data_IF_970841174091
#
_entry.id   IF_970841174091
#
_cell.length_a   1.000
_cell.length_b   1.000
_cell.length_c   1.000
_cell.angle_alpha   90.00
_cell.angle_beta   90.00
_cell.angle_gamma   90.00
#
_symmetry.space_group_name_H-M   'P 1'
#
loop_
_entity.id
_entity.type
_entity.pdbx_description
1 polymer ?
#
# COMPACT_ATOMS: atom_id res chain seq x y z
N UNK A 1 -15.50 16.05 15.61
CA UNK A 1 -15.72 16.08 14.16
C UNK A 1 -14.80 15.60 13.77
N UNK A 2 -15.18 14.52 12.66
CA UNK A 2 -14.81 13.47 11.86
C UNK A 2 -13.87 13.98 10.65
N UNK A 3 -12.13 13.59 11.10
CA UNK A 3 -11.71 13.76 9.96
C UNK A 3 -11.56 13.61 8.52
N UNK A 4 -11.49 14.38 7.79
CA UNK A 4 -11.71 14.24 6.02
C UNK A 4 -10.88 13.22 5.45
N UNK A 5 -11.53 12.72 4.38
CA UNK A 5 -10.98 11.58 3.70
C UNK A 5 -9.50 12.30 3.29
N UNK A 6 -9.37 13.28 3.09
CA UNK A 6 -7.94 13.38 2.97
C UNK A 6 -6.95 13.25 3.86
N UNK A 7 -7.06 13.56 5.12
CA UNK A 7 -6.46 13.37 6.36
C UNK A 7 -6.38 12.16 6.88
N UNK A 8 -7.44 11.22 6.61
CA UNK A 8 -7.40 9.56 7.22
C UNK A 8 -6.53 8.96 5.63
N UNK A 9 -6.73 9.44 4.20
CA UNK A 9 -5.47 8.78 3.31
C UNK A 9 -4.20 9.05 4.09
N UNK A 10 -3.95 10.48 3.82
CA UNK A 10 -2.67 10.58 4.21
C UNK A 10 -2.21 10.12 5.38
N UNK A 11 -2.95 10.10 6.62
CA UNK A 11 -2.50 9.01 7.63
C UNK A 11 -2.51 7.56 7.23
N UNK A 12 -3.48 6.67 6.47
CA UNK A 12 -2.79 5.55 5.94
C UNK A 12 -1.60 5.33 5.26
N UNK A 13 -1.27 6.25 4.64
CA UNK A 13 -0.40 6.44 3.47
C UNK A 13 1.38 6.82 4.21
N UNK A 14 1.51 7.03 5.52
CA UNK A 14 2.64 7.24 5.95
C UNK A 14 2.70 6.65 7.12
N UNK A 15 1.91 5.75 7.16
CA UNK A 15 1.99 4.67 8.06
C UNK A 15 2.98 3.50 7.73
N UNK A 16 4.30 3.26 8.31
CA UNK A 16 5.20 2.42 7.95
C UNK A 16 5.01 1.28 8.16
N UNK A 17 4.51 0.49 9.05
CA UNK A 17 4.20 -0.70 9.65
C UNK A 17 3.35 -1.44 8.58
N UNK A 18 3.46 -2.61 7.99
CA UNK A 18 2.23 -3.04 7.03
C UNK A 18 0.97 -3.35 7.42
N UNK A 19 1.02 -3.90 8.68
CA UNK A 19 -0.14 -4.30 9.28
C UNK A 19 -0.97 -3.00 10.23
N UNK A 20 -0.49 -2.09 10.77
CA UNK A 20 -0.90 -0.58 11.17
C UNK A 20 -1.94 0.09 9.86
N UNK A 21 -0.77 -0.08 8.53
CA UNK A 21 -1.36 0.79 7.40
C UNK A 21 -2.58 0.04 7.00
N UNK A 22 -3.10 -1.24 6.93
CA UNK A 22 -3.76 -2.17 6.38
C UNK A 22 -4.96 -2.12 7.45
N UNK A 23 -4.84 -1.88 8.40
CA UNK A 23 -5.83 -1.74 9.95
C UNK A 23 -6.52 -0.51 9.54
N UNK A 24 -5.62 0.63 9.28
CA UNK A 24 -5.81 1.93 9.23
C UNK A 24 -7.02 2.44 7.70
N UNK A 25 -6.30 1.35 7.03
CA UNK A 25 -7.23 1.19 5.41
C UNK A 25 -8.82 0.51 5.51
N UNK A 26 -8.58 -0.75 6.28
CA UNK A 26 -9.93 -1.51 6.33
C UNK A 26 -11.25 0.00 7.11
N UNK A 27 -9.89 0.11 8.10
CA UNK A 27 -11.29 1.02 8.94
C UNK A 27 -11.47 2.34 8.04
N UNK A 28 -10.72 2.61 6.95
CA UNK A 28 -11.22 3.74 6.15
C UNK A 28 -12.37 3.35 4.97
N UNK A 29 -11.72 2.60 4.72
CA UNK A 29 -12.72 1.63 3.42
C UNK A 29 -14.18 1.24 4.16
N UNK A 30 -14.11 0.39 5.79
CA UNK A 30 -15.46 0.46 5.84
C UNK A 30 -16.21 1.99 6.20
N UNK A 31 -15.56 2.85 6.51
CA UNK A 31 -16.08 4.31 7.40
C UNK A 31 -16.76 4.74 6.09
N UNK A 32 -16.01 4.54 4.94
CA UNK A 32 -16.46 5.88 3.44
C UNK A 32 -17.60 4.56 2.85
N UNK A 33 -17.72 3.41 3.05
CA UNK A 33 -19.23 2.67 2.57
C UNK A 33 -19.96 3.27 3.43
N UNK A 34 -20.01 3.34 4.74
CA UNK A 34 -21.07 3.68 5.55
C UNK A 34 -21.31 5.75 5.71
N UNK A 35 -21.00 6.09 4.55
CA UNK A 35 -20.65 7.63 4.39
C UNK A 35 -20.50 8.38 5.51
N UNK A 36 -19.81 8.01 6.19
CA UNK A 36 -19.43 8.59 7.61
C UNK A 36 -17.81 9.67 7.10
N UNK A 37 -17.28 9.83 6.01
CA UNK A 37 -16.49 10.23 5.78
C UNK A 37 -16.49 11.62 4.69
N UNK A 38 -16.48 13.02 5.29
CA UNK A 38 -16.96 14.08 4.42
C UNK A 38 -15.40 14.41 3.37
N UNK A 39 -15.78 14.72 2.41
CA UNK A 39 -14.91 14.93 1.36
C UNK A 39 -14.15 16.84 1.85
N UNK A 40 -12.81 16.78 1.93
CA UNK A 40 -13.06 18.16 2.28
C UNK A 40 -13.62 19.53 2.03
N UNK A 41 -13.64 20.35 2.95
CA UNK A 41 -14.56 20.94 2.83
C UNK A 41 -13.27 22.48 3.28
N UNK A 42 -12.03 22.35 3.01
CA UNK A 42 -11.40 23.13 3.32
C UNK A 42 -10.07 22.96 1.81
N UNK A 43 -9.27 24.26 1.90
CA UNK A 43 -8.22 24.72 0.73
C UNK A 43 -7.45 24.52 1.33
N UNK A 44 -6.80 23.28 2.02
CA UNK A 44 -5.89 23.10 2.60
C UNK A 44 -4.90 22.06 1.18
N UNK A 45 -4.18 22.73 0.86
CA UNK A 45 -3.22 22.39 0.09
C UNK A 45 -2.37 20.89 0.16
N UNK A 46 -2.70 20.03 -0.33
CA UNK A 46 -1.82 18.55 -0.38
C UNK A 46 -0.34 18.78 -0.37
N UNK A 47 0.24 18.25 0.73
CA UNK A 47 1.88 17.47 0.85
C UNK A 47 2.04 16.58 -0.48
N UNK A 48 3.48 17.30 -0.94
CA UNK A 48 4.05 16.42 -2.00
C UNK A 48 4.76 15.54 -1.05
N UNK A 49 4.39 14.08 -1.03
CA UNK A 49 4.99 12.95 -0.31
C UNK A 49 6.31 12.61 -1.44
N UNK A 50 7.50 12.80 -0.65
CA UNK A 50 8.82 12.07 -1.17
C UNK A 50 8.73 10.40 -1.19
N UNK A 51 8.31 9.74 -0.24
CA UNK A 51 8.70 8.67 0.34
C UNK A 51 7.22 8.04 1.27
N UNK A 52 6.59 7.09 0.67
CA UNK A 52 5.77 6.48 1.64
C UNK A 52 5.58 5.91 2.78
N UNK A 53 4.95 6.02 3.63
CA UNK A 53 5.25 4.72 4.72
C UNK A 53 5.59 4.04 3.84
N UNK A 54 6.72 3.11 4.83
CA UNK A 54 7.31 1.91 4.46
C UNK A 54 8.40 1.11 5.76
N UNK A 55 8.23 0.03 5.74
CA UNK A 55 9.51 -0.76 6.57
C UNK A 55 10.43 -0.60 5.90
N UNK A 56 11.53 -0.38 7.11
CA UNK A 56 13.06 -0.69 6.86
C UNK A 56 13.24 -2.03 5.81
N UNK A 57 12.85 -2.78 6.26
CA UNK A 57 12.92 -4.14 5.31
C UNK A 57 11.15 -4.38 4.30
N UNK A 58 11.40 -4.79 2.91
CA UNK A 58 12.70 -4.95 2.25
C UNK A 58 13.61 -3.96 1.87
N UNK A 59 14.75 -4.42 1.78
CA UNK A 59 15.94 -3.52 1.20
C UNK A 59 16.08 -3.37 0.05
N UNK A 60 15.32 -1.56 -0.21
CA UNK A 60 15.40 -1.73 -1.57
C UNK A 60 16.41 -0.88 -2.31
N UNK A 61 16.82 -1.91 -3.88
CA UNK A 61 17.96 -1.49 -4.37
C UNK A 61 17.21 -1.69 -6.25
N UNK A 62 18.26 -1.01 -6.71
CA UNK A 62 18.07 -0.95 -8.25
C UNK A 62 17.24 -2.00 -8.52
N UNK A 63 16.34 -2.11 -9.77
CA UNK A 63 15.88 -2.78 -10.60
C UNK A 63 16.80 -4.26 -10.43
N UNK A 64 17.82 -3.79 -11.67
CA UNK A 64 18.66 -4.60 -11.78
C UNK A 64 19.86 -5.43 -10.69
N UNK A 65 19.59 -4.63 -9.81
CA UNK A 65 20.49 -5.47 -8.66
C UNK A 65 19.99 -6.54 -7.72
N UNK A 66 18.57 -6.79 -7.82
CA UNK A 66 17.82 -8.03 -7.59
C UNK A 66 17.93 -9.01 -7.68
N UNK A 67 18.93 -9.75 -6.85
CA UNK A 67 19.21 -11.42 -7.54
C UNK A 67 18.25 -12.15 -8.31
N UNK A 68 18.81 -12.58 -9.28
CA UNK A 68 17.79 -13.36 -9.97
C UNK A 68 18.01 -14.72 -9.44
N UNK A 69 16.72 -15.61 -9.29
CA UNK A 69 16.58 -16.96 -8.50
C UNK A 69 15.72 -17.42 -9.60
N UNK A 70 16.06 -19.35 -9.92
CA UNK A 70 15.40 -20.11 -10.72
C UNK A 70 14.21 -20.14 -9.57
N UNK A 71 12.72 -19.92 -10.53
CA UNK A 71 11.91 -20.12 -9.74
C UNK A 71 10.80 -21.88 -9.06
N UNK A 72 11.74 -22.90 -10.30
CA UNK A 72 11.53 -23.71 -9.52
C UNK A 72 12.46 -24.34 -8.25
N UNK A 73 13.04 -23.69 -7.65
CA UNK A 73 14.19 -23.52 -6.66
C UNK A 73 12.86 -22.96 -5.77
N UNK A 74 12.89 -23.82 -4.23
CA UNK A 74 11.96 -23.25 -2.94
C UNK A 74 12.57 -21.82 -2.66
N UNK A 75 13.40 -21.52 -2.33
CA UNK A 75 13.79 -20.10 -2.28
C UNK A 75 13.52 -19.16 -3.29
N UNK A 76 13.53 -19.52 -4.40
CA UNK A 76 13.47 -18.67 -6.02
C UNK A 76 11.92 -19.02 -6.26
N UNK A 77 10.89 -19.89 -5.61
CA UNK A 77 9.65 -19.79 -5.49
C UNK A 77 8.89 -18.70 -4.60
N UNK A 78 10.29 -18.77 -3.07
CA UNK A 78 9.61 -17.89 -2.30
C UNK A 78 10.09 -16.17 -2.47
N UNK A 79 10.50 -16.03 -3.18
CA UNK A 79 11.41 -15.10 -3.94
C UNK A 79 10.41 -14.17 -5.23
N UNK A 80 9.69 -15.12 -5.85
CA UNK A 80 8.96 -14.47 -6.60
C UNK A 80 7.81 -14.12 -5.57
N UNK A 81 7.28 -15.16 -5.15
CA UNK A 81 5.73 -14.72 -4.21
C UNK A 81 6.42 -13.00 -3.22
N UNK A 82 7.43 -13.08 -2.93
CA UNK A 82 7.67 -11.94 -2.09
C UNK A 82 7.64 -10.62 -3.14
N UNK A 83 8.47 -10.94 -4.08
CA UNK A 83 8.70 -9.61 -5.61
C UNK A 83 7.42 -9.15 -5.80
N UNK A 84 5.79 -10.27 -5.58
CA UNK A 84 4.58 -10.12 -6.03
C UNK A 84 4.30 -9.10 -4.49
N UNK A 85 3.95 -9.47 -3.78
CA UNK A 85 3.63 -8.91 -2.39
C UNK A 85 4.04 -7.41 -2.63
N UNK A 86 5.67 -7.23 -2.91
CA UNK A 86 6.27 -5.70 -2.91
C UNK A 86 5.53 -5.00 -4.12
N UNK A 87 4.68 -5.74 -5.11
CA UNK A 87 4.13 -4.98 -6.29
C UNK A 87 3.08 -4.36 -5.43
N UNK A 88 2.50 -5.53 -4.77
CA UNK A 88 1.17 -5.00 -4.35
C UNK A 88 0.85 -4.12 -2.92
N UNK A 89 2.03 -4.24 -2.07
CA UNK A 89 2.50 -2.86 -1.08
C UNK A 89 2.80 -1.29 -1.59
N UNK A 90 3.11 -1.46 -2.70
CA UNK A 90 3.90 -0.48 -4.03
C UNK A 90 2.20 0.08 -4.16
N UNK A 91 1.19 -1.11 -4.84
CA UNK A 91 -0.02 -0.39 -4.86
C UNK A 91 -0.94 0.32 -3.67
N UNK A 92 -1.07 -0.21 -2.67
CA UNK A 92 -1.59 0.48 -1.70
C UNK A 92 -1.58 1.76 -2.02
N UNK A 93 0.08 2.20 -1.68
CA UNK A 93 0.70 3.48 -1.75
C UNK A 93 0.43 4.32 -2.53
N UNK A 94 0.51 3.26 -3.55
CA UNK A 94 0.10 4.74 -4.93
C UNK A 94 -1.48 4.85 -5.06
N UNK A 95 -2.23 4.15 -4.49
CA UNK A 95 -4.15 4.58 -4.47
C UNK A 95 -4.02 5.43 -3.54
N UNK A 96 -3.92 5.30 -2.19
CA UNK A 96 -3.74 5.64 -1.40
C UNK A 96 -3.37 7.40 -1.89
N UNK A 97 -2.64 7.53 -2.51
CA UNK A 97 -1.45 9.09 -3.02
C UNK A 97 -2.52 9.26 -3.97
N UNK A 98 -3.00 8.13 -5.18
CA UNK A 98 -4.17 8.91 -5.86
C UNK A 98 -5.60 9.84 -4.95
N UNK A 99 -5.88 9.13 -4.15
CA UNK A 99 -7.43 9.33 -3.03
C UNK A 99 -6.57 10.15 -2.38
N UNK A 100 -5.57 10.91 -2.29
CA UNK A 100 -5.17 12.45 -1.26
C UNK A 100 -4.84 13.43 -1.92
N UNK A 101 -3.73 13.17 -3.38
CA UNK A 101 -3.55 14.16 -4.02
C UNK A 101 -4.00 14.92 -4.42
N UNK A 102 -5.32 14.52 -5.29
CA UNK A 102 -5.90 15.11 -6.06
C UNK A 102 -7.39 15.41 -5.51
N UNK A 103 -7.38 16.29 -5.17
CA UNK A 103 -8.84 17.24 -4.43
C UNK A 103 -9.88 18.00 -5.77
N UNK A 104 -10.95 18.03 -4.89
CA UNK A 104 -12.10 18.76 -5.71
C UNK A 104 -12.58 17.68 -7.22
N UNK A 105 -12.45 16.44 -6.93
CA UNK A 105 -13.08 15.38 -7.43
C UNK A 105 -14.40 15.07 -7.43
N UNK A 106 -15.08 14.39 -8.37
CA UNK A 106 -16.25 13.47 -8.11
C UNK A 106 -16.37 12.57 -7.02
N UNK A 107 -16.98 12.01 -6.22
CA UNK A 107 -17.20 11.33 -5.36
C UNK A 107 -16.55 10.06 -5.72
N UNK A 108 -16.90 9.09 -6.96
CA UNK A 108 -16.86 8.18 -7.67
C UNK A 108 -15.21 8.50 -7.91
N UNK A 109 -14.26 9.06 -7.84
CA UNK A 109 -12.85 8.70 -7.99
C UNK A 109 -12.58 8.56 -7.11
N UNK A 110 -13.05 8.93 -5.66
CA UNK A 110 -12.24 8.58 -4.40
C UNK A 110 -12.48 7.19 -3.92
N UNK A 111 -14.04 6.99 -4.48
CA UNK A 111 -14.62 5.14 -4.05
C UNK A 111 -14.00 4.41 -4.84
N UNK A 112 -13.44 5.01 -5.98
CA UNK A 112 -13.05 3.57 -6.81
C UNK A 112 -11.26 3.76 -6.16
N UNK A 113 -10.64 4.82 -6.46
CA UNK A 113 -9.08 4.85 -5.59
C UNK A 113 -9.15 4.06 -3.95
N UNK A 114 -10.01 4.52 -3.43
CA UNK A 114 -10.11 3.86 -1.99
C UNK A 114 -10.08 2.11 -2.43
N UNK A 115 -11.15 1.89 -3.06
CA UNK A 115 -11.50 -0.26 -3.30
C UNK A 115 -10.09 -0.38 -4.41
N UNK A 116 -9.68 0.03 -4.97
CA UNK A 116 -8.36 -0.44 -5.28
C UNK A 116 -7.28 -0.60 -4.13
N UNK A 117 -7.37 0.22 -3.66
CA UNK A 117 -6.18 0.38 -2.09
C UNK A 117 -6.89 -0.84 -1.65
N UNK A 118 -7.80 -0.96 -1.12
CA UNK A 118 -8.69 -2.28 -0.14
C UNK A 118 -8.26 -3.71 -1.23
N UNK A 119 -8.51 -3.73 -2.29
CA UNK A 119 -8.36 -4.79 -2.98
C UNK A 119 -6.75 -5.12 -2.68
N UNK A 120 -5.68 -4.16 -2.99
CA UNK A 120 -4.16 -4.50 -3.04
C UNK A 120 -3.68 -5.12 -2.00
N UNK A 121 -4.41 -4.13 -0.71
CA UNK A 121 -4.23 -4.92 0.56
C UNK A 121 -4.43 -6.17 0.85
N UNK A 122 -5.61 -6.78 0.20
CA UNK A 122 -6.20 -8.00 0.31
C UNK A 122 -5.10 -8.95 -0.34
N UNK A 123 -4.61 -8.82 -1.56
CA UNK A 123 -3.45 -9.44 -2.45
C UNK A 123 -2.58 -9.13 -1.63
N UNK A 124 -2.15 -8.46 -1.17
CA UNK A 124 -0.92 -8.52 -0.05
C UNK A 124 -0.63 -8.95 1.19
N UNK A 125 -2.05 -9.38 1.86
CA UNK A 125 -1.87 -10.35 2.60
C UNK A 125 -1.90 -11.64 2.56
N UNK A 126 -2.82 -12.22 1.50
CA UNK A 126 -2.81 -13.57 0.76
C UNK A 126 -1.41 -13.49 0.53
N UNK A 127 -0.54 -13.00 -0.06
CA UNK A 127 0.54 -13.19 -0.39
C UNK A 127 1.73 -13.23 0.47
N UNK A 128 1.50 -12.25 1.72
CA UNK A 128 2.13 -12.38 2.97
C UNK A 128 1.84 -14.19 3.60
N UNK A 129 0.87 -14.10 3.44
CA UNK A 129 0.55 -15.54 4.54
C UNK A 129 0.96 -16.94 3.18
N UNK A 130 1.48 -16.40 2.28
CA UNK A 130 1.66 -17.69 1.25
C UNK A 130 3.32 -17.70 1.80
N UNK A 131 4.06 -16.64 2.09
CA UNK A 131 5.21 -16.22 2.08
C UNK A 131 5.67 -17.15 3.48
N UNK A 132 4.60 -16.65 4.62
CA UNK A 132 4.60 -17.55 5.60
C UNK A 132 4.76 -18.91 5.68
N UNK A 133 3.77 -19.52 4.82
CA UNK A 133 4.08 -21.22 4.40
C UNK A 133 5.14 -21.21 3.82
N UNK A 134 5.44 -20.76 3.39
CA UNK A 134 6.96 -21.12 3.01
C UNK A 134 8.41 -20.86 3.87
N UNK A 135 7.98 -20.43 5.07
CA UNK A 135 9.16 -20.08 6.05
C UNK A 135 9.41 -18.67 5.86
N UNK A 136 9.23 -17.69 5.10
CA UNK A 136 9.82 -16.26 5.09
C UNK A 136 8.79 -15.03 4.89
N UNK A 137 8.75 -13.53 5.77
CA UNK A 137 7.82 -13.47 5.57
C UNK A 137 8.39 -11.74 4.58
N UNK A 138 7.35 -11.25 4.50
CA UNK A 138 7.57 -9.80 3.36
C UNK A 138 8.84 -8.79 4.20
N UNK A 139 10.25 -8.74 3.73
CA UNK A 139 11.50 -8.29 4.00
C UNK A 139 12.29 -8.75 4.04
N UNK A 140 12.51 -10.65 4.08
CA UNK A 140 13.01 -11.46 3.99
C UNK A 140 14.50 -11.40 2.45
N UNK A 141 13.71 -10.87 1.62
CA UNK A 141 14.46 -10.75 0.54
C UNK A 141 14.63 -8.84 -0.15
N UNK A 142 15.89 -8.77 -0.46
CA UNK A 142 15.53 -7.14 -1.68
C UNK A 142 14.31 -7.08 -2.52
N UNK A 143 14.26 -5.95 -2.78
CA UNK A 143 13.54 -5.84 -3.72
C UNK A 143 13.78 -4.41 -4.34
N UNK A 144 12.84 -4.33 -5.81
CA UNK A 144 13.02 -3.05 -6.51
C UNK A 144 12.76 -1.63 -5.87
N UNK A 145 13.05 -0.67 -6.41
CA UNK A 145 12.88 1.08 -5.83
C UNK A 145 11.93 1.31 -6.75
N UNK A 146 11.81 0.77 -8.43
CA UNK A 146 11.16 1.07 -9.24
C UNK A 146 9.64 1.46 -9.22
N UNK A 147 8.89 1.55 -8.17
CA UNK A 147 7.53 1.86 -8.09
C UNK A 147 6.68 3.23 -7.80
N UNK A 148 8.01 3.78 -6.88
CA UNK A 148 7.26 5.33 -5.92
C UNK A 148 8.37 5.83 -6.72
#
# INVERSE_FOLDING_TARGET
MHPTLPKRTLHCLLLADPDAKIAALDALHADWQKDFIPLSASIEPTQTIATPGRPEKPLLVPPQNVPRRSAGTREGHAALIHALAHIEFNAINLALDAAYRFLNLPRDYYADWLQVAFEEAYHFRLLREHLHNLGHDYGAFSAHDGLW
#
